data_IF_135692707737
#
_entry.id   IF_135692707737
#
_cell.length_a   1.000
_cell.length_b   1.000
_cell.length_c   1.000
_cell.angle_alpha   90.00
_cell.angle_beta   90.00
_cell.angle_gamma   90.00
#
_symmetry.space_group_name_H-M   'P 1'
#
loop_
_entity.id
_entity.type
_entity.pdbx_description
1 polymer ?
#
# COMPACT_ATOMS: atom_id res chain seq x y z
N UNK A 1 9.56 -17.15 -61.10
CA UNK A 1 8.77 -17.84 -59.91
C UNK A 1 8.60 -17.72 -59.03
N UNK A 2 9.88 -17.70 -57.84
CA UNK A 2 10.28 -17.71 -56.40
C UNK A 2 10.11 -16.08 -56.18
N UNK A 3 10.66 -15.17 -56.93
CA UNK A 3 9.92 -13.88 -56.43
C UNK A 3 8.76 -13.67 -56.39
N UNK A 4 7.92 -13.66 -57.44
CA UNK A 4 5.91 -13.94 -57.40
C UNK A 4 5.88 -14.26 -56.17
N UNK A 5 6.08 -15.68 -55.40
CA UNK A 5 5.73 -16.59 -54.93
C UNK A 5 5.82 -15.81 -53.57
N UNK A 6 7.35 -15.23 -53.07
CA UNK A 6 7.41 -14.28 -51.63
C UNK A 6 6.41 -12.88 -52.00
N UNK A 7 6.18 -12.44 -52.98
CA UNK A 7 5.63 -11.56 -53.16
C UNK A 7 3.72 -11.15 -52.68
N UNK A 8 3.65 -12.56 -52.91
CA UNK A 8 2.21 -12.98 -52.62
C UNK A 8 2.12 -13.23 -51.54
N UNK A 9 2.72 -14.11 -50.44
CA UNK A 9 2.86 -13.85 -49.53
C UNK A 9 3.64 -12.58 -48.73
N UNK A 10 4.08 -12.05 -48.65
CA UNK A 10 4.15 -10.37 -48.09
C UNK A 10 2.82 -9.73 -48.06
N UNK A 11 2.27 -10.12 -49.62
CA UNK A 11 0.86 -9.85 -49.24
C UNK A 11 -0.09 -9.86 -48.50
N UNK A 12 -0.12 -11.66 -48.32
CA UNK A 12 -1.20 -12.13 -47.43
C UNK A 12 -0.83 -11.65 -46.14
N UNK A 13 0.40 -11.97 -45.81
CA UNK A 13 0.68 -11.41 -44.40
C UNK A 13 0.10 -10.03 -43.95
N UNK A 14 0.73 -8.92 -45.11
CA UNK A 14 -0.07 -7.70 -44.87
C UNK A 14 -1.55 -7.40 -45.02
N UNK A 15 -2.07 -8.16 -45.35
CA UNK A 15 -3.71 -8.36 -45.36
C UNK A 15 -4.16 -8.66 -43.93
N UNK A 16 -3.53 -9.80 -43.49
CA UNK A 16 -3.99 -10.33 -42.76
C UNK A 16 -4.01 -9.26 -41.40
N UNK A 17 -2.84 -8.63 -41.28
CA UNK A 17 -2.25 -7.82 -40.66
C UNK A 17 -3.82 -6.50 -40.41
N UNK A 18 -3.65 -6.01 -41.81
CA UNK A 18 -4.79 -4.90 -41.85
C UNK A 18 -5.92 -5.42 -41.35
N UNK A 19 -6.41 -6.43 -41.75
CA UNK A 19 -7.70 -7.14 -41.54
C UNK A 19 -7.57 -7.09 -39.81
N UNK A 20 -6.38 -7.23 -38.83
CA UNK A 20 -6.62 -7.39 -37.64
C UNK A 20 -6.89 -6.10 -36.81
N UNK A 21 -6.21 -5.11 -37.29
CA UNK A 21 -5.92 -3.81 -37.20
C UNK A 21 -7.58 -3.19 -37.08
N UNK A 22 -7.92 -3.38 -38.52
CA UNK A 22 -8.84 -2.64 -38.32
C UNK A 22 -10.39 -3.14 -37.66
N UNK A 23 -10.11 -4.64 -37.44
CA UNK A 23 -11.39 -5.28 -36.02
C UNK A 23 -10.72 -4.82 -35.17
N UNK A 24 -9.58 -4.14 -34.64
CA UNK A 24 -9.01 -3.50 -33.19
C UNK A 24 -9.99 -2.52 -33.34
N UNK A 25 -9.46 -1.71 -34.49
CA UNK A 25 -10.24 -0.20 -34.25
C UNK A 25 -11.84 -0.26 -33.99
N UNK A 26 -12.43 -1.48 -34.62
CA UNK A 26 -13.80 -1.35 -34.65
C UNK A 26 -14.29 -1.70 -33.00
N UNK A 27 -13.41 -2.55 -32.33
CA UNK A 27 -13.73 -3.00 -31.29
C UNK A 27 -13.32 -2.05 -30.10
N UNK A 28 -12.59 -0.97 -30.23
CA UNK A 28 -12.10 0.13 -29.37
C UNK A 28 -13.26 1.23 -29.65
N UNK A 29 -13.67 1.50 -31.11
CA UNK A 29 -14.88 2.44 -30.95
C UNK A 29 -15.77 1.71 -30.57
N UNK A 30 -16.41 0.89 -30.76
CA UNK A 30 -17.92 -0.14 -29.59
C UNK A 30 -17.59 0.56 -28.13
N UNK A 31 -16.04 0.37 -27.72
CA UNK A 31 -16.12 0.34 -26.59
C UNK A 31 -15.70 1.49 -26.07
N UNK A 32 -15.71 2.80 -26.72
CA UNK A 32 -15.39 4.33 -26.34
C UNK A 32 -17.15 4.54 -26.56
N UNK A 33 -17.76 4.25 -27.26
CA UNK A 33 -19.54 4.42 -27.68
C UNK A 33 -20.04 4.26 -26.47
N UNK A 34 -20.00 2.98 -25.96
CA UNK A 34 -20.31 2.35 -24.16
C UNK A 34 -20.51 3.19 -23.11
N UNK A 35 -18.72 3.42 -23.21
CA UNK A 35 -18.25 4.55 -21.92
C UNK A 35 -19.07 5.82 -22.33
N UNK A 36 -19.23 5.84 -23.24
CA UNK A 36 -19.81 7.59 -23.15
C UNK A 36 -21.25 7.45 -23.04
N UNK A 37 -21.98 6.81 -23.69
CA UNK A 37 -23.10 6.36 -22.76
C UNK A 37 -23.41 6.34 -21.69
N UNK A 38 -22.66 5.99 -20.64
CA UNK A 38 -22.39 4.98 -19.46
C UNK A 38 -22.20 6.35 -18.47
N UNK A 39 -21.13 7.33 -18.80
CA UNK A 39 -20.98 8.63 -18.35
C UNK A 39 -22.11 9.37 -18.93
N UNK A 40 -22.94 9.48 -19.80
CA UNK A 40 -24.42 10.50 -20.16
C UNK A 40 -25.36 9.65 -18.89
N UNK A 41 -25.53 8.40 -18.72
CA UNK A 41 -26.59 7.64 -17.68
C UNK A 41 -25.97 8.61 -16.10
N UNK A 42 -24.57 8.23 -15.78
CA UNK A 42 -24.00 8.54 -14.75
C UNK A 42 -24.45 10.46 -14.26
N UNK A 43 -24.25 11.03 -15.33
CA UNK A 43 -23.96 12.83 -15.17
C UNK A 43 -25.71 12.83 -15.17
N UNK A 44 -26.69 11.94 -15.68
CA UNK A 44 -28.01 12.38 -15.78
C UNK A 44 -28.08 12.21 -14.42
N UNK A 45 -27.93 10.80 -13.90
CA UNK A 45 -28.26 10.41 -12.12
C UNK A 45 -28.34 11.26 -11.45
N UNK A 46 -26.48 11.85 -11.23
CA UNK A 46 -25.82 12.91 -10.73
C UNK A 46 -26.44 14.19 -10.60
N UNK A 47 -27.26 14.40 -12.01
CA UNK A 47 -28.18 15.99 -12.16
C UNK A 47 -29.50 15.51 -11.15
N UNK A 48 -30.19 14.66 -11.45
CA UNK A 48 -31.64 13.58 -10.45
C UNK A 48 -31.23 14.02 -9.33
N UNK A 49 -30.13 13.19 -8.47
CA UNK A 49 -29.57 13.68 -7.23
C UNK A 49 -29.45 14.81 -6.40
N UNK A 50 -28.54 15.82 -7.50
CA UNK A 50 -28.78 16.90 -7.29
C UNK A 50 -30.22 17.85 -6.85
N UNK A 51 -30.65 17.54 -7.59
CA UNK A 51 -32.22 18.18 -7.82
C UNK A 51 -33.17 17.82 -7.01
N UNK A 52 -33.28 16.26 -6.56
CA UNK A 52 -33.67 16.05 -5.25
C UNK A 52 -32.83 16.26 -4.17
N UNK A 53 -31.78 16.60 -4.01
CA UNK A 53 -31.44 16.93 -2.73
C UNK A 53 -32.38 18.83 -2.92
N UNK A 54 -31.86 19.15 -3.51
CA UNK A 54 -32.46 20.79 -3.71
C UNK A 54 -34.52 20.91 -3.49
N UNK A 55 -34.72 19.87 -4.38
CA UNK A 55 -36.33 19.42 -3.78
C UNK A 55 -36.44 19.53 -2.51
N UNK A 56 -35.21 18.70 -1.58
CA UNK A 56 -35.67 18.13 -0.22
C UNK A 56 -35.24 19.30 0.63
N UNK A 57 -34.44 20.03 0.34
CA UNK A 57 -34.13 21.39 0.71
C UNK A 57 -35.01 22.69 0.79
N UNK A 58 -35.85 22.57 -0.16
CA UNK A 58 -37.08 23.48 -0.64
C UNK A 58 -38.19 23.05 0.23
N UNK A 59 -38.79 21.71 0.60
CA UNK A 59 -39.47 21.14 1.84
C UNK A 59 -38.90 21.64 3.20
N UNK A 60 -37.82 21.06 3.48
CA UNK A 60 -37.40 21.43 4.99
C UNK A 60 -37.39 23.58 4.86
N UNK A 61 -37.22 24.22 4.34
CA UNK A 61 -36.98 25.75 4.35
C UNK A 61 -38.67 25.87 4.32
N UNK A 62 -39.65 25.46 3.53
CA UNK A 62 -41.09 26.26 3.34
C UNK A 62 -41.61 25.80 4.95
N UNK A 63 -40.90 24.53 5.33
CA UNK A 63 -41.41 24.18 7.02
C UNK A 63 -40.74 25.13 8.44
N UNK A 64 -40.35 26.00 7.72
CA UNK A 64 -39.20 26.71 8.62
C UNK A 64 -39.70 28.81 8.67
N UNK A 65 -40.45 28.62 7.96
CA UNK A 65 -40.81 29.76 8.26
C UNK A 65 -42.07 30.05 9.47
N UNK A 66 -41.94 31.01 10.47
CA UNK A 66 -42.64 31.78 10.56
C UNK A 66 -41.51 33.35 11.02
N UNK A 67 -42.51 34.14 10.39
CA UNK A 67 -42.47 36.08 10.47
C UNK A 67 -42.73 36.53 11.27
N UNK A 68 -41.58 37.11 11.61
CA UNK A 68 -41.27 38.44 13.21
C UNK A 68 -41.80 38.58 14.10
N UNK A 69 -41.78 39.85 15.21
CA UNK A 69 -40.97 39.60 16.36
C UNK A 69 -40.96 39.69 17.80
N UNK A 70 -40.29 40.19 18.33
CA UNK A 70 -39.96 40.59 19.60
C UNK A 70 -40.72 39.42 21.04
N UNK A 71 -39.72 40.06 22.13
CA UNK A 71 -40.41 40.47 23.68
C UNK A 71 -40.97 38.74 24.64
N UNK A 72 -39.79 38.92 25.63
CA UNK A 72 -40.43 38.75 26.98
C UNK A 72 -40.55 37.02 27.76
N UNK A 73 -39.04 36.86 28.76
CA UNK A 73 -38.79 37.13 29.94
C UNK A 73 -39.89 35.65 30.40
N UNK A 74 -39.65 34.07 31.17
CA UNK A 74 -39.97 34.14 32.44
C UNK A 74 -38.67 32.40 32.71
N UNK A 75 -38.71 31.92 33.84
CA UNK A 75 -37.94 31.37 34.63
C UNK A 75 -38.32 30.17 34.99
N UNK A 76 -36.73 29.12 35.06
CA UNK A 76 -36.42 28.13 35.85
C UNK A 76 -37.61 26.86 35.32
N UNK A 77 -37.04 25.72 35.85
CA UNK A 77 -36.17 24.72 36.11
C UNK A 77 -36.03 23.44 35.95
N UNK A 78 -34.65 23.22 35.71
CA UNK A 78 -33.90 21.00 36.26
C UNK A 78 -34.63 19.93 35.32
N UNK A 79 -33.61 19.37 34.71
CA UNK A 79 -33.33 18.00 34.96
C UNK A 79 -32.39 17.49 33.71
N UNK A 80 -31.58 16.85 33.81
CA UNK A 80 -30.48 15.59 33.19
C UNK A 80 -30.99 14.60 32.78
N UNK A 81 -30.82 13.43 31.47
CA UNK A 81 -29.55 13.44 31.49
C UNK A 81 -29.58 13.69 29.75
N UNK A 82 -28.19 13.53 28.92
CA UNK A 82 -27.91 13.48 27.91
C UNK A 82 -27.86 12.15 27.30
N UNK A 83 -29.21 11.38 26.55
CA UNK A 83 -29.14 10.32 25.74
C UNK A 83 -27.98 10.97 24.56
N UNK A 84 -27.43 9.94 24.02
CA UNK A 84 -26.30 9.83 22.88
C UNK A 84 -27.43 9.87 21.82
N UNK A 85 -27.71 11.30 21.33
CA UNK A 85 -28.25 11.50 19.89
C UNK A 85 -26.90 11.93 18.83
N UNK A 86 -26.68 10.53 17.88
CA UNK A 86 -25.54 10.50 17.32
C UNK A 86 -25.69 12.03 16.54
N UNK A 87 -25.58 13.33 16.76
CA UNK A 87 -25.44 14.56 15.93
C UNK A 87 -24.79 14.55 14.54
N UNK A 88 -25.67 15.04 13.74
CA UNK A 88 -25.14 14.55 12.28
C UNK A 88 -23.52 15.30 11.84
N UNK A 89 -23.07 15.81 12.56
CA UNK A 89 -21.48 16.79 12.81
C UNK A 89 -20.90 15.56 13.51
N UNK A 90 -21.04 14.30 13.90
CA UNK A 90 -20.67 13.15 14.14
C UNK A 90 -20.03 12.03 13.21
N UNK A 91 -21.27 12.10 12.49
CA UNK A 91 -20.90 11.28 11.18
C UNK A 91 -19.92 11.77 10.25
N UNK A 92 -19.95 12.98 10.05
CA UNK A 92 -19.33 13.90 9.31
C UNK A 92 -17.64 13.71 9.74
N UNK A 93 -17.49 13.80 11.09
CA UNK A 93 -16.66 13.42 11.75
C UNK A 93 -16.19 11.98 11.30
N UNK A 94 -16.75 10.91 11.26
CA UNK A 94 -16.07 9.79 11.29
C UNK A 94 -15.94 9.42 9.86
N UNK A 95 -16.68 10.30 8.78
CA UNK A 95 -16.24 9.81 7.68
C UNK A 95 -15.05 10.52 7.42
N UNK A 96 -14.42 11.54 7.92
CA UNK A 96 -13.27 12.23 8.05
C UNK A 96 -12.09 11.39 8.23
N UNK A 97 -12.61 10.69 9.41
CA UNK A 97 -11.84 9.71 10.33
C UNK A 97 -11.51 8.34 9.52
N UNK A 98 -12.25 7.95 8.83
CA UNK A 98 -12.34 6.88 7.88
C UNK A 98 -11.80 7.45 6.66
N UNK A 99 -11.90 7.98 5.92
CA UNK A 99 -10.83 8.62 5.01
C UNK A 99 -8.96 8.87 5.34
N UNK A 100 -8.86 9.45 6.37
CA UNK A 100 -8.04 9.40 7.56
C UNK A 100 -7.21 8.54 7.63
N UNK A 101 -8.15 7.14 7.88
CA UNK A 101 -7.63 5.96 8.59
C UNK A 101 -6.78 5.72 6.51
N UNK A 102 -8.04 5.34 5.67
CA UNK A 102 -7.86 4.63 4.48
C UNK A 102 -6.29 5.57 4.05
N UNK A 103 -6.12 6.96 4.10
CA UNK A 103 -5.22 7.24 3.30
C UNK A 103 -4.12 7.23 4.12
N UNK A 104 -4.02 6.78 5.55
CA UNK A 104 -2.64 6.14 6.39
C UNK A 104 -2.73 5.09 6.14
N UNK A 105 -3.46 4.04 5.68
CA UNK A 105 -3.22 2.15 5.56
C UNK A 105 -2.36 2.26 4.24
N UNK A 106 -2.36 2.89 3.09
CA UNK A 106 -2.20 3.02 1.56
C UNK A 106 -0.44 2.76 1.76
N UNK A 107 0.04 2.02 0.87
CA UNK A 107 1.16 1.72 0.77
C UNK A 107 2.04 2.88 0.36
N UNK A 108 3.01 3.19 1.23
CA UNK A 108 4.43 4.59 1.46
C UNK A 108 4.64 4.12 0.48
N UNK A 109 5.27 3.03 -0.18
CA UNK A 109 6.03 3.50 -1.49
C UNK A 109 5.59 3.93 -2.27
N UNK A 110 4.22 4.43 -2.42
CA UNK A 110 3.47 5.33 -3.02
C UNK A 110 3.56 7.18 -2.69
N UNK A 111 4.21 7.02 -1.61
CA UNK A 111 3.83 8.28 -1.02
C UNK A 111 4.81 9.51 -1.40
N UNK A 112 4.57 10.26 -1.76
CA UNK A 112 5.74 11.43 -1.97
C UNK A 112 6.35 12.04 -0.48
N UNK A 113 7.63 11.16 -0.18
CA UNK A 113 8.36 11.64 1.04
C UNK A 113 8.12 13.02 1.56
N UNK A 114 8.12 14.05 0.66
CA UNK A 114 8.32 15.42 1.40
C UNK A 114 6.59 15.85 2.01
N UNK A 115 5.53 14.86 1.87
CA UNK A 115 4.77 14.83 3.01
C UNK A 115 4.41 14.58 4.11
N UNK A 116 5.37 13.11 4.59
CA UNK A 116 5.58 12.83 5.84
C UNK A 116 6.51 13.51 6.61
N UNK A 117 7.32 13.80 5.87
CA UNK A 117 8.71 14.49 6.66
C UNK A 117 8.37 16.02 7.26
N UNK A 118 6.99 16.49 6.88
CA UNK A 118 6.87 18.08 7.96
C UNK A 118 6.66 18.26 8.70
N UNK A 119 7.86 18.42 9.95
CA UNK A 119 8.04 18.91 11.20
C UNK A 119 6.76 20.42 10.97
N UNK A 120 6.11 19.78 12.39
CA UNK A 120 4.63 21.04 12.06
C UNK A 120 5.40 22.55 11.99
N UNK A 121 4.75 23.56 11.02
CA UNK A 121 5.36 24.81 10.80
C UNK A 121 4.51 25.84 11.72
N UNK A 122 5.19 25.74 12.78
CA UNK A 122 4.58 26.82 13.66
C UNK A 122 5.83 27.63 14.26
N UNK A 123 6.17 28.06 14.27
CA UNK A 123 7.17 29.51 14.33
C UNK A 123 8.26 29.34 13.57
N UNK A 124 8.10 30.29 12.00
CA UNK A 124 9.29 30.81 11.51
C UNK A 124 8.41 32.21 11.32
N UNK A 125 9.50 33.22 12.15
CA UNK A 125 9.50 34.81 12.09
C UNK A 125 10.67 34.42 11.93
N UNK A 126 11.33 35.34 10.80
CA UNK A 126 12.90 36.33 10.56
C UNK A 126 13.56 35.82 11.90
N UNK A 127 14.96 35.18 11.56
CA UNK A 127 16.33 35.59 12.20
C UNK A 127 17.44 35.55 11.11
N UNK A 128 18.17 36.34 10.48
CA UNK A 128 19.49 35.83 9.85
C UNK A 128 20.33 35.52 10.64
N UNK A 129 21.59 34.62 10.31
CA UNK A 129 22.56 33.89 11.19
C UNK A 129 22.85 32.88 10.73
N UNK A 130 24.06 32.54 10.01
CA UNK A 130 24.62 31.32 10.24
C UNK A 130 25.15 30.62 11.42
N UNK A 131 25.23 29.44 11.63
CA UNK A 131 26.37 28.62 12.00
C UNK A 131 25.84 27.07 11.82
N UNK A 132 26.63 26.47 10.56
CA UNK A 132 26.73 25.04 10.73
C UNK A 132 26.83 24.94 11.87
N UNK A 133 25.50 23.83 12.27
CA UNK A 133 25.53 22.53 12.89
C UNK A 133 24.98 21.38 12.57
N UNK A 134 26.07 20.55 12.02
CA UNK A 134 26.20 19.16 11.35
C UNK A 134 25.25 18.50 12.16
N UNK A 135 23.48 18.57 12.01
CA UNK A 135 22.75 17.04 12.65
C UNK A 135 23.90 15.95 12.45
N UNK A 136 23.43 15.33 13.45
CA UNK A 136 23.89 13.88 13.58
C UNK A 136 23.24 12.98 12.89
N UNK A 137 23.37 12.76 11.38
CA UNK A 137 22.31 12.01 10.93
C UNK A 137 22.85 10.60 11.36
N UNK A 138 22.53 10.13 12.53
CA UNK A 138 22.35 8.92 12.99
C UNK A 138 22.30 7.67 11.92
N UNK A 139 22.88 6.80 11.85
CA UNK A 139 22.95 6.09 10.68
C UNK A 139 22.21 5.12 10.76
N UNK A 140 20.86 4.87 9.61
CA UNK A 140 19.59 4.08 9.73
C UNK A 140 19.61 3.14 10.27
N UNK A 141 19.42 2.50 11.80
CA UNK A 141 19.68 1.52 12.37
C UNK A 141 19.28 0.00 11.60
N UNK A 142 19.82 -0.74 11.64
CA UNK A 142 20.02 -1.67 10.48
C UNK A 142 18.11 -2.69 10.90
N UNK A 143 17.44 -1.71 11.67
CA UNK A 143 15.99 -1.67 11.70
C UNK A 143 15.06 -1.54 10.31
N UNK A 144 15.63 -0.36 10.29
CA UNK A 144 14.80 0.00 9.00
C UNK A 144 14.44 -0.73 7.67
N UNK A 145 15.45 -1.52 7.24
CA UNK A 145 15.67 -2.15 5.93
C UNK A 145 14.88 -3.59 6.58
N UNK A 146 14.57 -3.92 7.07
CA UNK A 146 13.56 -5.32 8.14
C UNK A 146 12.34 -4.92 7.90
N UNK A 147 12.17 -3.67 8.21
CA UNK A 147 10.85 -3.31 8.32
C UNK A 147 9.93 -2.64 6.61
N UNK A 148 11.13 -2.81 5.70
CA UNK A 148 10.43 -1.96 4.46
C UNK A 148 10.61 -3.27 3.72
N UNK A 149 11.69 -4.07 4.13
CA UNK A 149 11.55 -5.82 3.44
C UNK A 149 10.11 -6.77 3.85
N UNK A 150 9.56 -6.28 5.00
CA UNK A 150 8.25 -7.41 5.62
C UNK A 150 6.91 -6.15 5.21
N UNK A 151 6.83 -4.94 4.83
CA UNK A 151 6.07 -4.26 3.97
C UNK A 151 5.55 -4.83 2.81
N UNK A 152 7.06 -4.79 2.27
CA UNK A 152 6.79 -5.27 0.69
C UNK A 152 6.49 -6.68 0.64
N UNK A 153 6.77 -7.79 1.59
CA UNK A 153 6.32 -9.72 1.59
C UNK A 153 4.87 -9.23 2.11
N UNK A 154 4.74 -8.41 2.58
CA UNK A 154 2.95 -8.09 2.42
C UNK A 154 2.58 -7.96 1.77
N UNK A 155 2.29 -6.99 0.73
CA UNK A 155 2.05 -6.40 -0.05
C UNK A 155 2.25 -7.97 -1.51
N UNK A 156 3.43 -8.34 -1.06
CA UNK A 156 3.47 -9.38 -2.76
C UNK A 156 2.23 -10.20 -1.97
N UNK A 157 1.69 -10.96 -0.38
CA UNK A 157 1.11 -11.69 -0.24
C UNK A 157 -0.17 -11.40 -0.34
N UNK A 158 -0.65 -10.25 0.10
CA UNK A 158 -1.89 -9.85 -0.74
C UNK A 158 -2.12 -9.49 -2.12
N UNK A 159 -1.22 -9.24 -2.70
CA UNK A 159 -1.54 -9.44 -4.35
C UNK A 159 -2.05 -11.14 -4.66
N UNK A 160 -0.87 -11.85 -4.13
CA UNK A 160 -1.00 -13.39 -4.14
C UNK A 160 -2.02 -13.78 -3.88
N UNK A 161 -2.67 -13.28 -2.71
CA UNK A 161 -4.10 -13.43 -2.69
C UNK A 161 -5.42 -13.18 -3.17
N UNK A 162 -4.75 -11.99 -3.80
CA UNK A 162 -6.19 -11.88 -4.89
C UNK A 162 -5.84 -12.33 -6.24
N UNK A 163 -5.09 -12.87 -6.51
CA UNK A 163 -4.87 -13.69 -7.79
C UNK A 163 -5.22 -14.75 -7.47
N UNK A 164 -5.01 -15.41 -6.34
CA UNK A 164 -5.64 -16.45 -6.06
C UNK A 164 -7.16 -16.97 -5.56
N UNK A 165 -7.78 -16.02 -5.04
CA UNK A 165 -9.13 -15.23 -5.66
C UNK A 165 -9.93 -15.26 -6.93
N UNK A 166 -9.24 -14.55 -7.47
CA UNK A 166 -9.44 -14.73 -8.81
C UNK A 166 -9.34 -15.88 -9.95
N UNK A 167 -8.35 -16.54 -9.68
CA UNK A 167 -8.08 -18.09 -9.94
C UNK A 167 -9.54 -18.90 -9.72
N UNK A 168 -9.79 -19.11 -8.13
CA UNK A 168 -10.94 -19.71 -7.68
C UNK A 168 -12.47 -19.32 -8.63
N UNK A 169 -12.42 -17.96 -8.56
CA UNK A 169 -13.55 -17.53 -9.41
C UNK A 169 -13.60 -17.40 -10.67
N UNK A 170 -12.63 -17.73 -11.70
CA UNK A 170 -12.56 -17.64 -13.45
C UNK A 170 -12.67 -19.25 -13.41
N UNK A 171 -12.33 -19.90 -12.42
CA UNK A 171 -12.58 -21.69 -12.46
C UNK A 171 -13.81 -21.97 -12.50
N UNK A 172 -14.66 -21.18 -11.64
CA UNK A 172 -16.26 -21.54 -11.20
C UNK A 172 -16.58 -20.60 -12.66
N UNK A 173 -16.37 -19.62 -13.14
CA UNK A 173 -16.78 -19.28 -14.35
C UNK A 173 -17.25 -19.99 -15.91
N UNK A 174 -15.63 -20.81 -15.70
CA UNK A 174 -15.48 -21.70 -16.95
C UNK A 174 -16.49 -23.18 -16.59
N UNK A 175 -16.95 -23.06 -15.38
CA UNK A 175 -17.78 -24.43 -15.61
C UNK A 175 -19.29 -23.79 -15.44
N UNK A 176 -19.64 -22.86 -15.53
CA UNK A 176 -20.96 -22.48 -15.34
C UNK A 176 -21.28 -21.75 -16.86
N UNK A 177 -20.04 -21.47 -17.54
CA UNK A 177 -20.37 -20.96 -19.22
C UNK A 177 -20.89 -21.70 -19.64
N UNK A 178 -21.94 -21.70 -20.41
CA UNK A 178 -22.84 -22.43 -21.76
C UNK A 178 -22.35 -22.73 -22.94
N UNK A 179 -21.40 -21.61 -23.61
CA UNK A 179 -20.86 -21.66 -24.71
C UNK A 179 -19.48 -22.21 -24.76
N UNK A 180 -18.94 -22.99 -25.36
CA UNK A 180 -17.53 -23.30 -25.86
C UNK A 180 -16.31 -22.20 -25.62
N UNK A 181 -16.49 -21.36 -26.82
CA UNK A 181 -16.19 -20.19 -27.10
C UNK A 181 -16.12 -19.24 -25.80
N UNK A 182 -16.61 -19.14 -25.02
CA UNK A 182 -16.39 -18.31 -23.79
C UNK A 182 -15.24 -19.20 -22.68
N UNK A 183 -16.13 -20.12 -22.65
CA UNK A 183 -15.03 -21.08 -21.57
C UNK A 183 -13.95 -21.14 -22.42
N UNK A 184 -13.38 -21.09 -23.71
CA UNK A 184 -12.07 -21.67 -24.25
C UNK A 184 -11.20 -19.52 -23.79
N UNK A 185 -12.22 -18.86 -24.16
CA UNK A 185 -11.38 -17.41 -23.45
C UNK A 185 -11.34 -17.05 -22.35
N UNK A 186 -11.84 -18.19 -21.00
CA UNK A 186 -11.52 -17.64 -19.83
C UNK A 186 -10.63 -18.78 -19.44
N UNK A 187 -10.09 -19.94 -20.22
CA UNK A 187 -9.32 -20.10 -20.52
C UNK A 187 -8.12 -20.08 -20.59
N UNK A 188 -8.25 -19.23 -21.33
CA UNK A 188 -7.14 -18.35 -21.84
C UNK A 188 -6.38 -17.65 -20.54
N UNK A 189 -7.54 -17.02 -20.25
CA UNK A 189 -7.10 -16.24 -18.80
C UNK A 189 -6.53 -16.57 -18.19
N UNK A 190 -7.21 -17.77 -17.79
CA UNK A 190 -6.61 -18.76 -16.29
C UNK A 190 -5.36 -18.80 -16.42
N UNK A 191 -4.95 -19.24 -17.62
CA UNK A 191 -3.61 -20.00 -18.18
C UNK A 191 -2.53 -18.63 -17.62
N UNK A 192 -3.15 -17.76 -18.49
CA UNK A 192 -2.33 -16.24 -18.06
C UNK A 192 -1.98 -15.65 -16.65
N UNK A 193 -3.32 -16.00 -15.68
CA UNK A 193 -3.45 -15.39 -14.68
C UNK A 193 -2.36 -16.71 -13.71
N UNK A 194 -2.41 -17.53 -14.19
CA UNK A 194 -1.91 -18.77 -13.26
C UNK A 194 0.20 -18.59 -13.77
N UNK A 195 0.25 -18.14 -14.80
CA UNK A 195 1.85 -17.92 -15.11
C UNK A 195 2.12 -16.51 -14.45
N UNK A 196 1.49 -15.44 -13.75
CA UNK A 196 1.58 -14.02 -13.23
C UNK A 196 1.92 -14.70 -11.89
N UNK A 197 0.60 -15.60 -11.24
CA UNK A 197 0.60 -16.38 -10.06
C UNK A 197 2.01 -17.03 -9.77
N UNK A 198 2.67 -17.35 -10.54
CA UNK A 198 4.41 -18.18 -10.34
C UNK A 198 4.88 -17.39 -10.55
N UNK A 199 5.32 -16.06 -11.56
CA UNK A 199 6.05 -15.24 -10.77
C UNK A 199 5.47 -14.64 -10.03
N UNK A 200 4.53 -13.93 -9.08
CA UNK A 200 4.46 -13.56 -7.53
C UNK A 200 4.97 -14.26 -6.51
N UNK A 201 4.67 -15.87 -6.93
CA UNK A 201 5.47 -16.99 -6.04
C UNK A 201 6.91 -16.21 -5.56
N UNK A 202 7.02 -16.61 -7.03
CA UNK A 202 8.37 -16.60 -7.31
C UNK A 202 9.04 -15.28 -6.74
N UNK A 203 8.45 -14.15 -6.98
CA UNK A 203 8.96 -12.56 -6.09
C UNK A 203 8.57 -12.99 -4.61
N UNK A 204 7.79 -13.55 -4.10
CA UNK A 204 7.72 -14.08 -2.83
C UNK A 204 8.54 -14.95 -2.04
N UNK A 205 9.12 -15.58 -2.59
CA UNK A 205 10.34 -16.62 -2.45
C UNK A 205 12.07 -15.88 -2.20
N UNK A 206 12.03 -15.16 -3.50
CA UNK A 206 13.09 -14.17 -3.22
C UNK A 206 13.25 -13.51 -1.82
N UNK A 207 12.11 -12.43 -1.87
CA UNK A 207 12.29 -11.57 -0.41
C UNK A 207 12.12 -12.71 0.76
N UNK A 208 11.48 -13.89 0.68
CA UNK A 208 11.70 -14.24 2.11
C UNK A 208 13.14 -15.20 2.32
N UNK A 209 14.30 -16.02 1.25
CA UNK A 209 15.74 -15.85 1.43
C UNK A 209 16.36 -14.69 1.37
N UNK A 210 15.83 -13.49 1.04
CA UNK A 210 16.59 -12.31 1.51
C UNK A 210 16.35 -12.34 2.85
N UNK A 211 15.10 -12.14 3.23
CA UNK A 211 14.82 -11.71 4.83
C UNK A 211 15.88 -12.83 5.79
N UNK A 212 15.77 -14.27 5.31
CA UNK A 212 16.50 -14.93 6.15
C UNK A 212 17.86 -15.10 6.16
N UNK A 213 18.33 -14.38 5.24
CA UNK A 213 20.09 -14.01 4.93
C UNK A 213 20.77 -13.31 5.79
N UNK A 214 19.90 -12.21 5.52
CA UNK A 214 19.80 -11.02 6.76
C UNK A 214 19.86 -11.15 8.23
N UNK A 215 18.89 -12.28 8.69
CA UNK A 215 18.82 -12.81 10.05
C UNK A 215 19.97 -13.56 10.12
N UNK A 216 20.12 -14.34 9.40
CA UNK A 216 21.84 -15.27 9.77
C UNK A 216 22.82 -14.45 9.91
N UNK A 217 22.97 -13.56 8.76
CA UNK A 217 23.91 -12.28 9.01
C UNK A 217 24.21 -11.66 10.29
N UNK A 218 23.16 -11.49 10.77
CA UNK A 218 22.64 -10.65 12.33
C UNK A 218 23.48 -11.89 13.03
N UNK A 219 23.10 -13.05 13.04
CA UNK A 219 23.58 -14.19 14.56
C UNK A 219 24.40 -14.27 14.16
N UNK A 220 25.31 -14.28 13.37
CA UNK A 220 26.80 -14.57 12.94
C UNK A 220 27.90 -13.18 13.23
N UNK A 221 27.08 -12.68 13.61
CA UNK A 221 28.04 -10.98 14.12
C UNK A 221 27.83 -11.34 15.54
N UNK A 222 26.45 -11.55 15.93
CA UNK A 222 26.48 -11.61 17.53
C UNK A 222 27.18 -12.86 17.92
N UNK A 223 27.47 -14.10 17.73
CA UNK A 223 27.87 -14.86 18.03
C UNK A 223 29.72 -14.62 18.07
N UNK A 224 30.21 -14.17 16.69
CA UNK A 224 31.28 -13.19 16.77
C UNK A 224 31.90 -12.12 17.90
N UNK A 225 31.26 -11.61 18.42
CA UNK A 225 30.95 -10.77 19.96
C UNK A 225 30.94 -11.28 20.68
N UNK A 226 30.01 -12.21 20.92
CA UNK A 226 30.00 -12.89 22.07
C UNK A 226 31.11 -13.75 22.41
N UNK A 227 31.66 -14.53 21.58
CA UNK A 227 33.20 -15.26 21.22
C UNK A 227 34.34 -14.32 21.59
N UNK A 228 34.31 -13.02 21.08
CA UNK A 228 35.27 -11.88 21.30
C UNK A 228 35.49 -11.88 22.55
N UNK A 229 34.71 -11.31 23.30
CA UNK A 229 34.24 -11.13 24.78
C UNK A 229 34.33 -12.44 25.46
N UNK A 230 34.27 -13.74 25.23
CA UNK A 230 34.70 -14.38 26.29
C UNK A 230 36.55 -14.68 25.92
N UNK A 231 36.86 -14.42 25.31
CA UNK A 231 38.30 -14.33 24.94
C UNK A 231 39.18 -13.72 25.73
N UNK A 232 38.72 -12.50 26.37
CA UNK A 232 39.12 -11.53 26.76
C UNK A 232 38.74 -11.33 28.32
N UNK A 233 38.15 -13.00 28.64
CA UNK A 233 37.99 -12.90 30.12
C UNK A 233 38.79 -14.57 30.76
N UNK A 234 39.62 -15.32 29.93
CA UNK A 234 40.22 -16.49 30.16
C UNK A 234 42.13 -16.24 29.95
N UNK A 235 42.02 -14.48 29.84
CA UNK A 235 43.43 -14.22 29.25
C UNK A 235 43.75 -13.08 30.88
N UNK A 236 43.11 -13.41 32.16
CA UNK A 236 43.34 -13.00 33.18
C UNK A 236 43.93 -13.83 34.35
N UNK A 237 43.88 -15.29 33.91
CA UNK A 237 43.67 -16.50 34.71
C UNK A 237 45.36 -16.91 34.73
N UNK A 238 46.17 -16.72 33.87
CA UNK A 238 46.99 -18.13 33.78
C UNK A 238 48.72 -17.09 34.11
N UNK A 239 48.89 -16.57 35.21
CA UNK A 239 49.84 -16.01 35.61
C UNK A 239 49.95 -16.13 37.29
N UNK A 240 50.65 -17.26 37.57
CA UNK A 240 50.97 -17.34 39.24
C UNK A 240 51.65 -19.17 39.52
N UNK A 241 52.64 -19.57 38.81
CA UNK A 241 53.48 -20.49 39.31
C UNK A 241 54.72 -20.98 38.95
N UNK A 242 55.80 -19.81 38.64
CA UNK A 242 57.05 -20.37 39.40
C UNK A 242 57.90 -19.09 39.83
N UNK A 243 58.46 -19.33 40.82
CA UNK A 243 59.93 -17.98 41.61
C UNK A 243 60.28 -18.49 42.25
N UNK A 244 61.36 -19.58 42.54
CA UNK A 244 62.23 -20.31 43.20
C UNK A 244 63.20 -18.61 43.25
N UNK A 245 63.78 -18.45 44.31
CA UNK A 245 64.91 -18.15 45.14
C UNK A 245 65.12 -17.91 46.39
N UNK A 246 66.20 -18.67 47.35
CA UNK A 246 67.01 -18.04 48.03
C UNK A 246 66.51 -17.55 49.59
N UNK A 247 67.03 -17.69 50.49
CA UNK A 247 68.29 -17.61 51.24
C UNK A 247 68.43 -18.66 52.60
N UNK A 248 70.03 -18.93 52.74
CA UNK A 248 70.52 -18.72 54.02
C UNK A 248 70.49 -19.80 55.62
N UNK A 249 71.19 -20.49 55.71
CA UNK A 249 71.70 -20.38 56.84
C UNK A 249 72.65 -21.73 57.21
N UNK A 250 73.86 -21.82 58.05
CA UNK A 250 74.61 -21.30 58.47
C UNK A 250 75.90 -22.11 59.17
N UNK A 251 76.82 -21.55 58.84
CA UNK A 251 78.28 -22.43 59.92
C UNK A 251 78.39 -22.13 61.00
N UNK A 252 78.48 -23.04 62.09
CA UNK A 252 79.97 -23.79 62.08
C UNK A 252 79.47 -24.98 62.82
#
# INVERSE_FOLDING_TARGET
>A
LEKLDLLEQEYNKLTTMQALAEKKMQELEAKLHEEEQERKRMQAKAAELQTGLETNRLIFEDKATPHVPNARRIKKKKSKPPEKSTSPSHAVVANVQLVLHLMKQHSKALCNDRVINSIPLAKQVSSRGGKSKKLSVTPPSSNGINEELSEVLQTLQDEFGQMSFDHQQLAKLIQESPTVELKDKLECELEALVGRMEAKANQITKVRKYQAQLEKQKLEKQKKELKATKKTLEEGNSSSRSGITGTTNKKD
#
